data_IF_229862634261
#
_entry.id   IF_229862634261
#
_cell.length_a   1.000
_cell.length_b   1.000
_cell.length_c   1.000
_cell.angle_alpha   90.00
_cell.angle_beta   90.00
_cell.angle_gamma   90.00
#
_symmetry.space_group_name_H-M   'P 1'
#
loop_
_entity.id
_entity.type
_entity.pdbx_description
1 polymer ?
#
# COMPACT_ATOMS: atom_id res chain seq x y z
N UNK A 1 15.78 4.28 -3.36
CA UNK A 1 14.91 5.24 -2.45
C UNK A 1 13.85 4.68 -1.95
N UNK A 2 12.98 5.60 -1.60
CA UNK A 2 11.75 4.91 -0.74
C UNK A 2 10.44 5.68 -0.78
N UNK A 3 9.88 5.52 -2.15
CA UNK A 3 8.73 6.35 -2.36
C UNK A 3 7.72 6.02 -1.11
N UNK A 4 6.47 6.84 -1.16
CA UNK A 4 5.48 6.49 -0.40
C UNK A 4 4.30 5.95 -1.09
N UNK A 5 3.55 5.33 -0.64
CA UNK A 5 2.56 5.06 -2.15
C UNK A 5 1.30 4.35 -1.48
N UNK A 6 0.20 4.76 -1.98
CA UNK A 6 -0.87 4.99 -1.43
C UNK A 6 -1.55 3.69 -1.81
N UNK A 7 -2.43 2.56 -0.72
CA UNK A 7 -2.76 1.41 -0.65
C UNK A 7 -4.00 1.39 0.21
N UNK A 8 -4.85 0.44 -0.44
CA UNK A 8 -6.09 0.21 0.21
C UNK A 8 -6.00 -0.31 1.48
N UNK A 9 -6.72 -0.50 2.76
CA UNK A 9 -6.74 -1.41 3.73
C UNK A 9 -7.71 -2.27 3.57
N UNK A 10 -7.79 -3.70 3.84
CA UNK A 10 -8.34 -4.22 3.10
C UNK A 10 -8.64 -5.59 4.72
N UNK A 11 -7.50 -5.48 5.34
CA UNK A 11 -8.15 -6.05 6.44
C UNK A 11 -7.27 -5.46 7.52
N UNK A 12 -7.50 -5.26 9.09
CA UNK A 12 -6.71 -5.12 9.79
C UNK A 12 -6.75 -6.43 11.01
N UNK A 13 -5.77 -6.07 11.58
CA UNK A 13 -5.27 -7.07 12.65
C UNK A 13 -5.27 -6.59 14.24
N UNK A 14 -6.69 -6.16 14.91
CA UNK A 14 -6.57 -5.61 15.90
C UNK A 14 -6.10 -6.04 17.10
N UNK A 15 -5.81 -7.48 17.57
CA UNK A 15 -4.76 -8.25 18.48
C UNK A 15 -3.35 -8.66 18.03
N UNK A 16 -2.53 -7.79 16.66
CA UNK A 16 -1.43 -7.87 17.01
C UNK A 16 -0.72 -6.30 17.69
N UNK A 17 0.58 -6.70 17.82
CA UNK A 17 1.20 -5.76 18.49
C UNK A 17 2.37 -5.82 18.13
N UNK A 18 3.19 -4.53 17.26
CA UNK A 18 2.18 -3.34 16.58
C UNK A 18 1.07 -3.65 15.76
N UNK A 19 -0.06 -2.87 15.63
CA UNK A 19 -1.42 -3.05 15.13
C UNK A 19 -0.73 -2.88 13.50
N UNK A 20 -1.38 -3.70 13.16
CA UNK A 20 -0.85 -4.69 11.28
C UNK A 20 -1.75 -4.71 11.19
N UNK A 21 -2.50 -4.11 9.75
CA UNK A 21 -2.91 -4.74 8.47
C UNK A 21 -2.81 -5.11 7.21
N UNK A 22 -3.86 -5.53 6.29
CA UNK A 22 -3.49 -5.98 5.12
C UNK A 22 -3.54 -4.63 4.27
N UNK A 23 -2.86 -4.43 3.32
CA UNK A 23 -2.97 -3.03 2.50
C UNK A 23 -2.91 -3.84 0.97
N UNK A 24 -3.73 -3.44 0.07
CA UNK A 24 -3.90 -3.77 -1.53
C UNK A 24 -3.44 -2.61 -2.40
N UNK A 25 -2.25 -2.85 -3.47
CA UNK A 25 -1.50 -1.89 -3.70
C UNK A 25 -2.39 -2.28 -5.02
N UNK A 26 -3.38 -2.01 -5.98
CA UNK A 26 -3.80 -2.30 -6.79
C UNK A 26 -3.71 -3.95 -7.72
N UNK A 27 -3.76 -4.43 -6.94
CA UNK A 27 -3.70 -6.33 -6.84
C UNK A 27 -2.59 -6.94 -6.04
N UNK A 28 -1.48 -6.50 -5.51
CA UNK A 28 -0.62 -6.79 -4.52
C UNK A 28 -1.00 -6.43 -3.35
N UNK A 29 -0.97 -7.90 -2.46
CA UNK A 29 -1.16 -7.50 -0.83
C UNK A 29 0.11 -7.87 -0.03
N UNK A 30 0.33 -6.55 0.88
CA UNK A 30 1.16 -6.11 1.72
C UNK A 30 0.78 -6.41 3.18
N UNK A 31 1.18 -6.88 4.51
CA UNK A 31 1.13 -6.52 5.95
C UNK A 31 1.89 -4.89 5.86
N UNK A 32 1.76 -3.87 6.67
CA UNK A 32 1.83 -2.71 7.23
C UNK A 32 1.48 -2.75 8.48
N UNK A 33 2.54 -1.61 9.17
CA UNK A 33 2.06 -1.45 10.52
C UNK A 33 1.15 -0.38 10.50
N UNK A 34 -0.26 0.01 11.56
CA UNK A 34 -1.14 1.06 11.17
C UNK A 34 -0.70 1.67 12.56
N UNK A 35 0.01 1.42 13.72
CA UNK A 35 0.18 2.30 14.72
C UNK A 35 -0.01 3.73 14.61
N UNK A 36 0.68 4.35 13.64
CA UNK A 36 0.48 5.55 13.65
C UNK A 36 -1.16 6.31 12.97
N UNK A 37 -1.90 5.53 12.84
CA UNK A 37 -2.97 5.37 11.76
C UNK A 37 -4.06 4.45 12.72
N UNK A 38 -4.22 4.43 13.79
CA UNK A 38 -4.82 3.68 14.47
C UNK A 38 -6.56 3.60 14.22
N UNK A 39 -6.87 4.84 13.59
CA UNK A 39 -8.19 4.91 13.43
C UNK A 39 -8.90 4.44 12.18
N UNK A 40 -7.81 3.93 11.38
CA UNK A 40 -7.73 3.75 9.82
C UNK A 40 -9.13 2.63 9.74
N UNK A 41 -9.99 2.61 9.12
CA UNK A 41 -11.05 1.29 8.60
C UNK A 41 -10.51 0.66 7.38
N UNK A 42 -10.87 -0.23 7.50
CA UNK A 42 -11.35 -1.23 6.17
C UNK A 42 -11.52 -0.76 4.99
N UNK A 43 -11.25 -0.35 3.95
CA UNK A 43 -11.64 0.21 2.84
C UNK A 43 -11.30 1.50 2.55
N UNK A 44 -10.32 2.26 3.50
CA UNK A 44 -9.96 3.29 3.29
C UNK A 44 -8.12 3.10 3.01
N UNK A 45 -7.73 4.47 2.40
CA UNK A 45 -6.78 4.51 1.81
C UNK A 45 -5.51 5.33 2.74
N UNK A 46 -4.44 4.35 3.03
CA UNK A 46 -3.46 5.24 3.63
C UNK A 46 -1.88 4.94 2.54
N UNK A 47 -0.95 6.10 3.04
CA UNK A 47 0.25 6.57 2.50
C UNK A 47 1.10 4.84 3.24
N UNK A 48 1.66 4.16 2.68
CA UNK A 48 2.43 3.55 3.15
C UNK A 48 4.03 3.88 3.20
N UNK A 49 5.20 3.89 3.50
CA UNK A 49 6.40 3.89 3.95
C UNK A 49 7.21 3.06 4.10
N UNK A 50 8.36 2.30 3.64
CA UNK A 50 8.94 0.74 4.57
C UNK A 50 8.23 0.30 5.43
N UNK A 51 6.72 -0.62 4.86
CA UNK A 51 6.20 -1.25 5.56
C UNK A 51 5.29 -0.56 6.86
N UNK A 52 5.76 0.75 6.95
CA UNK A 52 4.56 1.81 7.88
C UNK A 52 3.70 2.88 7.25
N UNK A 53 2.13 2.56 7.67
CA UNK A 53 1.43 3.54 6.97
C UNK A 53 1.11 4.79 7.77
N UNK A 54 1.83 5.70 7.26
CA UNK A 54 2.12 7.12 8.04
C UNK A 54 0.88 8.33 7.68
N UNK A 55 0.10 8.23 7.30
CA UNK A 55 -0.97 9.07 7.35
C UNK A 55 -2.02 8.33 6.27
N UNK A 56 -3.22 8.91 6.61
CA UNK A 56 -4.56 8.65 6.14
C UNK A 56 -4.73 9.59 4.74
N UNK A 57 -5.01 9.35 3.76
CA UNK A 57 -5.26 9.60 2.29
C UNK A 57 -7.25 10.14 2.21
N UNK A 58 -7.53 11.19 2.03
CA UNK A 58 -8.71 11.01 1.67
C UNK A 58 -9.28 10.23 0.15
N UNK A 59 -9.97 10.22 -0.21
CA UNK A 59 -10.29 9.04 -1.57
C UNK A 59 -9.97 9.98 -3.06
N UNK A 60 -10.25 10.61 -2.78
CA UNK A 60 -10.41 12.13 -3.97
C UNK A 60 -8.33 11.97 -4.11
N UNK A 61 -8.42 12.37 -3.44
CA UNK A 61 -6.21 12.99 -3.12
C UNK A 61 -5.83 11.77 -3.05
N UNK A 62 -6.19 11.06 -2.76
CA UNK A 62 -5.78 9.00 -3.05
C UNK A 62 -5.21 9.05 -4.77
N UNK A 63 -6.62 9.02 -5.33
CA UNK A 63 -6.95 8.69 -6.88
C UNK A 63 -6.04 9.47 -7.38
N UNK A 64 -6.00 11.05 -7.13
CA UNK A 64 -5.14 12.40 -7.70
C UNK A 64 -4.12 11.34 -8.22
N UNK A 65 -3.47 11.40 -6.86
CA UNK A 65 -1.95 11.24 -7.10
C UNK A 65 -1.67 9.37 -6.90
N UNK A 66 -1.83 8.75 -7.17
CA UNK A 66 -1.48 7.41 -8.17
C UNK A 66 -2.14 7.78 -9.43
N UNK A 67 -3.13 8.30 -9.88
CA UNK A 67 -3.13 9.02 -11.48
C UNK A 67 -1.54 9.63 -11.84
N UNK A 68 -1.01 10.56 -11.23
CA UNK A 68 0.15 11.31 -11.58
C UNK A 68 1.45 10.49 -11.64
N UNK A 69 1.29 9.21 -10.67
CA UNK A 69 2.29 8.52 -10.25
C UNK A 69 2.02 7.39 -11.52
N UNK A 70 1.26 6.94 -11.92
CA UNK A 70 1.13 6.54 -12.90
C UNK A 70 1.65 6.85 -14.58
N UNK A 71 0.96 7.75 -14.91
CA UNK A 71 1.57 8.93 -15.74
C UNK A 71 2.62 9.45 -15.59
N UNK A 72 3.48 9.73 -14.75
CA UNK A 72 4.99 9.74 -14.49
C UNK A 72 5.78 8.16 -14.15
N UNK A 73 4.87 6.88 -14.63
CA UNK A 73 5.80 5.78 -14.56
C UNK A 73 6.78 5.68 -13.62
N UNK A 74 6.90 6.25 -12.36
CA UNK A 74 7.31 6.13 -11.08
C UNK A 74 6.83 5.03 -10.25
N UNK A 75 5.99 4.32 -10.42
CA UNK A 75 5.21 3.45 -9.80
C UNK A 75 6.02 2.14 -10.15
N UNK A 76 6.66 2.19 -11.65
CA UNK A 76 7.39 1.10 -11.97
C UNK A 76 8.90 1.12 -12.33
N UNK A 77 9.48 2.01 -11.59
CA UNK A 77 10.88 2.05 -11.40
C UNK A 77 10.98 1.78 -9.63
N UNK A 78 9.83 2.21 -8.67
CA UNK A 78 10.10 1.66 -7.50
C UNK A 78 9.69 0.58 -7.06
N UNK A 79 8.86 -0.24 -7.58
CA UNK A 79 8.64 -1.61 -7.55
C UNK A 79 8.80 -2.38 -8.73
N UNK A 80 10.04 -1.65 -9.45
CA UNK A 80 9.85 -2.97 -10.51
C UNK A 80 9.96 -4.54 -9.87
N UNK A 81 10.90 -4.42 -9.12
CA UNK A 81 11.45 -5.68 -8.23
C UNK A 81 9.88 -6.52 -7.61
N UNK A 82 9.39 -5.82 -7.47
CA UNK A 82 8.05 -6.34 -6.53
C UNK A 82 7.16 -6.51 -7.35
N UNK A 83 6.91 -6.14 -8.33
CA UNK A 83 6.17 -6.41 -9.24
C UNK A 83 6.40 -7.75 -10.51
N UNK A 84 7.72 -7.44 -10.58
CA UNK A 84 8.49 -9.01 -10.93
C UNK A 84 8.55 -10.61 -10.42
N UNK A 85 8.40 -9.98 -9.02
CA UNK A 85 8.37 -10.43 -7.96
C UNK A 85 7.21 -11.54 -7.98
N UNK A 86 5.91 -10.62 -7.73
CA UNK A 86 4.25 -10.82 -7.77
C UNK A 86 4.01 -12.09 -8.92
N UNK A 87 4.71 -11.23 -10.34
CA UNK A 87 4.60 -12.14 -11.17
C UNK A 87 4.96 -13.68 -11.42
N UNK A 88 6.13 -13.24 -11.00
CA UNK A 88 6.89 -14.65 -10.72
C UNK A 88 6.20 -15.57 -10.31
N UNK A 89 5.58 -15.51 -9.06
CA UNK A 89 4.42 -16.32 -7.86
C UNK A 89 3.48 -16.27 -8.92
N UNK A 90 2.71 -15.18 -9.50
CA UNK A 90 1.46 -15.67 -10.14
C UNK A 90 1.38 -16.49 -11.06
N UNK A 91 2.81 -16.72 -12.09
CA UNK A 91 2.98 -17.55 -13.24
C UNK A 91 3.72 -18.70 -12.81
N UNK A 92 3.67 -19.51 -11.45
CA UNK A 92 4.08 -20.99 -11.21
C UNK A 92 3.06 -21.76 -10.60
N UNK A 93 1.56 -21.19 -11.32
CA UNK A 93 0.75 -22.87 -10.79
C UNK A 93 0.27 -23.18 -12.30
#
# INVERSE_FOLDING_TARGET
>A
MCLAVPGKVVAIDDGADPLTGLIDFGGVQKRACLEYVPEVRVGEYVIVHVGFALQRLDEESAQASLRLFEELGLLEEEFGDAWEQAAKEAGSR
#
